data_IF_280684736570
#
_entry.id   IF_280684736570
#
_cell.length_a   1.000
_cell.length_b   1.000
_cell.length_c   1.000
_cell.angle_alpha   90.00
_cell.angle_beta   90.00
_cell.angle_gamma   90.00
#
_symmetry.space_group_name_H-M   'P 1'
#
loop_
_entity.id
_entity.type
_entity.pdbx_description
1 polymer ?
#
# COMPACT_ATOMS: atom_id res chain seq x y z
N UNK A 1 29.08 -47.18 2.69
CA UNK A 1 27.77 -46.72 1.78
C UNK A 1 27.34 -45.41 2.22
N UNK A 2 27.87 -44.40 0.94
CA UNK A 2 27.52 -43.00 1.44
C UNK A 2 25.78 -42.49 0.81
N UNK A 3 24.86 -42.16 1.63
CA UNK A 3 23.61 -41.95 0.97
C UNK A 3 23.44 -41.10 -0.38
N UNK A 4 22.44 -41.08 -0.85
CA UNK A 4 23.04 -40.16 -2.11
C UNK A 4 22.65 -38.36 -1.95
N UNK A 5 22.50 -37.58 -2.29
CA UNK A 5 22.49 -36.05 -1.50
C UNK A 5 21.59 -36.09 -2.74
N UNK A 6 20.58 -34.97 -2.15
CA UNK A 6 18.90 -35.30 -2.25
C UNK A 6 18.88 -33.51 -2.88
N UNK A 7 18.58 -33.42 -4.58
CA UNK A 7 18.95 -31.76 -4.78
C UNK A 7 17.41 -31.05 -4.93
N UNK A 8 16.80 -31.15 -4.20
CA UNK A 8 15.83 -30.76 -4.28
C UNK A 8 15.18 -28.83 -3.62
N UNK A 9 16.72 -28.31 -3.23
CA UNK A 9 16.38 -27.34 -2.49
C UNK A 9 17.15 -26.39 -3.74
N UNK A 10 16.32 -25.00 -4.50
CA UNK A 10 16.53 -24.51 -5.06
C UNK A 10 17.87 -23.67 -4.15
N UNK A 11 19.23 -23.17 -4.80
CA UNK A 11 19.63 -21.90 -4.68
C UNK A 11 19.60 -20.29 -4.45
N UNK A 12 20.20 -19.83 -3.68
CA UNK A 12 19.41 -18.42 -3.23
C UNK A 12 19.47 -17.44 -5.05
N UNK A 13 20.61 -17.87 -5.64
CA UNK A 13 20.79 -17.80 -7.31
C UNK A 13 19.90 -17.87 -8.15
N UNK A 14 18.97 -18.84 -7.88
CA UNK A 14 17.94 -19.66 -8.34
C UNK A 14 16.60 -19.06 -7.74
N UNK A 15 16.41 -18.94 -6.53
CA UNK A 15 15.32 -18.34 -6.18
C UNK A 15 15.45 -16.65 -6.62
N UNK A 16 16.69 -16.28 -6.64
CA UNK A 16 16.42 -14.76 -7.11
C UNK A 16 16.35 -14.55 -8.92
N UNK A 17 16.47 -15.15 -9.49
CA UNK A 17 15.87 -15.20 -10.82
C UNK A 17 14.58 -15.65 -11.21
N UNK A 18 14.39 -16.58 -10.28
CA UNK A 18 12.70 -16.87 -10.17
C UNK A 18 11.79 -15.78 -10.10
N UNK A 19 12.25 -15.51 -8.57
CA UNK A 19 11.35 -13.88 -8.00
C UNK A 19 11.75 -12.58 -8.93
N UNK A 20 12.54 -12.93 -9.86
CA UNK A 20 12.27 -11.47 -10.87
C UNK A 20 11.65 -11.90 -11.79
N UNK A 21 11.68 -12.99 -12.41
CA UNK A 21 10.79 -13.74 -13.73
C UNK A 21 9.39 -13.74 -12.98
N UNK A 22 8.98 -14.11 -11.45
CA UNK A 22 7.80 -13.82 -11.13
C UNK A 22 7.34 -12.23 -11.41
N UNK A 23 8.18 -11.51 -10.65
CA UNK A 23 7.54 -10.11 -10.71
C UNK A 23 7.12 -9.56 -12.26
N UNK A 24 8.57 -9.51 -13.13
CA UNK A 24 8.12 -9.56 -14.53
C UNK A 24 6.85 -10.27 -15.10
N UNK A 25 6.06 -11.66 -14.99
CA UNK A 25 5.28 -11.76 -15.28
C UNK A 25 3.68 -11.13 -14.80
N UNK A 26 3.87 -10.74 -13.22
CA UNK A 26 2.90 -10.13 -12.47
C UNK A 26 2.97 -8.91 -12.96
N UNK A 27 4.28 -8.10 -13.85
CA UNK A 27 3.99 -6.74 -13.95
C UNK A 27 3.07 -6.92 -15.56
N UNK A 28 2.92 -7.60 -16.19
CA UNK A 28 2.83 -7.98 -17.90
C UNK A 28 0.94 -8.49 -17.97
N UNK A 29 0.41 -9.18 -16.46
CA UNK A 29 -0.68 -9.78 -16.02
C UNK A 29 -1.28 -8.80 -15.43
N UNK A 30 -0.48 -7.65 -14.94
CA UNK A 30 -1.44 -6.15 -14.33
C UNK A 30 -1.52 -5.58 -15.22
N UNK A 31 -1.12 -5.25 -16.43
CA UNK A 31 -0.72 -4.16 -17.37
C UNK A 31 -2.01 -5.09 -18.55
N UNK A 32 -2.04 -6.08 -19.02
CA UNK A 32 -2.73 -6.51 -19.67
C UNK A 32 -4.54 -6.28 -18.99
N UNK A 33 -4.50 -6.69 -17.26
CA UNK A 33 -5.95 -6.49 -16.83
C UNK A 33 -6.23 -5.09 -16.91
N UNK A 34 -5.05 -4.02 -16.67
CA UNK A 34 -5.74 -2.56 -16.74
C UNK A 34 -6.06 -2.20 -18.08
N UNK A 35 -5.59 -2.63 -19.19
CA UNK A 35 -5.85 -2.29 -20.50
C UNK A 35 -7.30 -2.62 -20.93
N UNK A 36 -7.48 -3.99 -20.11
CA UNK A 36 -9.12 -4.81 -20.33
C UNK A 36 -10.23 -3.74 -19.43
N UNK A 37 -9.67 -3.67 -18.67
CA UNK A 37 -10.35 -2.79 -17.46
C UNK A 37 -10.81 -1.27 -17.87
N UNK A 38 -10.12 -0.67 -18.68
CA UNK A 38 -10.18 0.93 -19.67
C UNK A 38 -10.88 0.78 -20.55
N UNK A 39 -10.89 -0.73 -21.37
CA UNK A 39 -11.75 -0.77 -22.88
C UNK A 39 -13.20 -1.03 -22.28
N UNK A 40 -13.71 -1.96 -21.12
CA UNK A 40 -14.83 -2.16 -20.53
C UNK A 40 -15.25 -1.30 -19.77
N UNK A 41 -14.73 0.08 -19.27
CA UNK A 41 -14.98 1.11 -19.03
C UNK A 41 -16.01 2.13 -19.71
N UNK A 42 -14.91 2.48 -21.09
CA UNK A 42 -15.11 2.90 -22.48
C UNK A 42 -16.50 2.00 -22.76
N UNK A 43 -17.03 0.98 -22.50
CA UNK A 43 -18.18 0.20 -23.31
C UNK A 43 -19.52 0.05 -22.46
N UNK A 44 -18.96 0.08 -21.16
CA UNK A 44 -20.51 0.34 -19.97
C UNK A 44 -20.39 1.55 -19.88
N UNK A 45 -19.27 2.18 -20.12
CA UNK A 45 -19.43 4.41 -19.28
C UNK A 45 -19.58 3.92 -17.61
N UNK A 46 -18.87 5.21 -17.05
CA UNK A 46 -18.67 5.35 -15.41
C UNK A 46 -18.99 6.62 -15.26
N UNK A 47 -20.03 6.67 -13.96
CA UNK A 47 -20.38 8.07 -13.63
C UNK A 47 -19.50 8.50 -13.06
N UNK A 48 -19.58 9.88 -12.54
CA UNK A 48 -18.41 10.40 -11.87
C UNK A 48 -18.56 10.24 -10.17
N UNK A 49 -19.48 9.57 -9.65
CA UNK A 49 -19.81 9.12 -8.35
C UNK A 49 -20.95 8.43 -8.46
N UNK A 50 -20.68 7.01 -8.09
CA UNK A 50 -21.40 5.60 -7.78
C UNK A 50 -21.17 4.86 -9.19
N UNK A 51 -22.64 3.60 -9.16
CA UNK A 51 -22.55 2.49 -10.17
C UNK A 51 -22.89 2.85 -11.61
N UNK A 52 -22.55 2.19 -12.21
CA UNK A 52 -23.41 1.91 -13.75
C UNK A 52 -23.26 0.13 -14.14
N UNK A 53 -24.28 -0.19 -14.42
CA UNK A 53 -23.94 -1.84 -14.98
C UNK A 53 -24.35 -2.19 -15.95
N UNK A 54 -23.77 -2.96 -16.89
CA UNK A 54 -24.37 -3.89 -17.82
C UNK A 54 -24.48 -5.15 -18.04
N UNK A 55 -25.39 -6.08 -18.70
CA UNK A 55 -25.72 -7.60 -18.58
C UNK A 55 -25.42 -7.54 -20.22
N UNK A 56 -24.73 -8.64 -20.36
CA UNK A 56 -24.07 -9.08 -21.80
C UNK A 56 -23.55 -10.59 -21.90
N UNK A 57 -24.19 -11.45 -22.62
CA UNK A 57 -24.14 -12.59 -22.76
C UNK A 57 -24.64 -13.29 -20.81
N UNK A 58 -23.43 -14.17 -20.50
CA UNK A 58 -23.19 -14.48 -19.34
C UNK A 58 -22.74 -13.53 -17.97
N UNK A 59 -22.25 -12.55 -18.30
CA UNK A 59 -21.91 -11.51 -17.63
C UNK A 59 -23.10 -10.82 -17.31
N UNK A 60 -22.34 -10.14 -15.75
CA UNK A 60 -23.04 -9.19 -15.40
C UNK A 60 -21.83 -7.85 -14.90
N UNK A 61 -21.83 -6.92 -15.71
CA UNK A 61 -20.58 -6.13 -15.53
C UNK A 61 -20.94 -4.85 -15.10
N UNK A 62 -20.17 -3.99 -13.98
CA UNK A 62 -20.28 -2.71 -13.41
C UNK A 62 -19.09 -1.79 -13.05
N UNK A 63 -19.16 -0.92 -13.50
CA UNK A 63 -18.17 0.18 -13.53
C UNK A 63 -18.71 1.07 -12.28
N UNK A 64 -18.08 1.06 -11.44
CA UNK A 64 -18.01 2.39 -10.06
C UNK A 64 -17.08 3.24 -10.53
N UNK A 65 -17.48 4.80 -10.44
CA UNK A 65 -17.46 5.96 -10.14
C UNK A 65 -16.92 6.58 -8.90
N UNK A 66 -16.00 6.78 -8.69
CA UNK A 66 -15.45 7.30 -6.76
C UNK A 66 -14.61 8.47 -7.07
N UNK A 67 -15.03 9.31 -5.67
CA UNK A 67 -14.32 10.47 -5.74
C UNK A 67 -13.69 10.60 -4.35
N UNK A 68 -11.69 10.89 -4.61
CA UNK A 68 -11.21 10.76 -3.10
C UNK A 68 -10.85 12.23 -3.52
N UNK A 69 -11.71 12.64 -2.09
CA UNK A 69 -11.27 13.93 -1.32
C UNK A 69 -10.10 13.88 -0.61
N UNK A 70 -9.13 14.45 -0.66
CA UNK A 70 -8.21 14.75 0.41
C UNK A 70 -7.96 15.93 1.01
N UNK A 71 -7.12 15.97 2.18
CA UNK A 71 -6.71 17.12 2.87
C UNK A 71 -5.61 17.89 3.05
N UNK A 72 -5.62 19.09 3.06
CA UNK A 72 -3.98 19.46 3.55
C UNK A 72 -4.15 19.84 4.89
N UNK A 73 -3.71 18.92 5.54
CA UNK A 73 -3.63 19.39 7.07
C UNK A 73 -2.87 20.28 7.51
N UNK A 74 -1.67 20.91 6.88
CA UNK A 74 -0.80 21.97 7.23
C UNK A 74 -1.64 23.07 7.18
N UNK A 75 -2.50 23.07 5.84
CA UNK A 75 -3.38 24.79 5.48
C UNK A 75 -4.46 24.83 6.45
N UNK A 76 -5.10 23.53 7.11
CA UNK A 76 -6.14 23.39 7.95
C UNK A 76 -5.72 23.70 8.91
N UNK A 77 -4.49 23.23 9.82
CA UNK A 77 -4.08 23.62 11.07
C UNK A 77 -3.32 24.82 10.88
N UNK A 78 -3.22 25.34 10.00
CA UNK A 78 -2.29 27.25 9.99
C UNK A 78 -3.99 28.45 10.39
N UNK A 79 -4.75 27.86 9.60
CA UNK A 79 -6.52 28.36 9.67
C UNK A 79 -7.42 27.72 10.66
N UNK A 80 -7.08 27.13 11.43
CA UNK A 80 -8.11 26.19 12.27
C UNK A 80 -9.29 27.27 13.31
N UNK A 81 -8.80 28.40 13.61
CA UNK A 81 -9.15 29.20 14.55
C UNK A 81 -10.27 30.16 13.71
N UNK A 82 -9.91 30.21 12.70
CA UNK A 82 -10.67 30.95 11.81
C UNK A 82 -11.84 30.16 11.09
N UNK A 83 -11.24 28.66 11.41
CA UNK A 83 -12.52 27.92 10.39
C UNK A 83 -14.17 27.87 11.31
N UNK A 84 -15.40 27.86 10.11
CA UNK A 84 -16.20 28.20 11.05
C UNK A 84 -16.46 26.62 11.87
N UNK A 85 -17.04 26.47 12.83
CA UNK A 85 -17.39 24.91 13.86
C UNK A 85 -18.10 23.85 13.03
N UNK A 86 -18.68 23.57 11.96
CA UNK A 86 -19.06 22.80 11.05
C UNK A 86 -18.38 22.14 9.89
N UNK A 87 -17.28 23.28 9.66
CA UNK A 87 -15.95 22.81 9.55
C UNK A 87 -15.21 21.92 9.90
N UNK A 88 -14.94 22.77 11.15
CA UNK A 88 -14.08 21.68 12.16
C UNK A 88 -14.73 20.51 12.57
N UNK A 89 -16.07 20.04 12.61
CA UNK A 89 -16.26 19.05 12.72
C UNK A 89 -16.25 17.87 11.70
N UNK A 90 -16.44 18.55 10.40
CA UNK A 90 -15.62 17.30 9.49
C UNK A 90 -14.65 16.96 9.72
N UNK A 91 -13.34 17.64 10.82
CA UNK A 91 -12.09 17.49 9.97
C UNK A 91 -11.79 16.39 11.50
N UNK A 92 -11.19 14.94 11.08
CA UNK A 92 -10.49 14.25 12.50
C UNK A 92 -8.67 14.29 12.46
N UNK A 93 -7.94 14.42 13.86
CA UNK A 93 -6.97 14.77 14.10
C UNK A 93 -6.93 13.31 14.59
N UNK A 94 -5.64 12.69 13.61
CA UNK A 94 -5.30 11.29 14.50
C UNK A 94 -3.43 11.69 14.69
N UNK A 95 -3.07 11.61 15.91
CA UNK A 95 -1.55 10.90 16.28
C UNK A 95 -1.25 10.35 15.73
N UNK A 96 0.13 10.41 15.44
CA UNK A 96 0.83 9.62 14.31
C UNK A 96 2.25 9.50 15.12
N UNK A 97 3.01 8.38 15.04
CA UNK A 97 4.55 8.31 15.58
C UNK A 97 5.37 9.01 14.63
N UNK A 98 6.52 9.97 14.48
CA UNK A 98 7.58 10.24 14.31
C UNK A 98 8.68 9.10 14.39
N UNK A 99 8.46 8.48 13.76
CA UNK A 99 9.58 7.71 13.50
C UNK A 99 11.32 8.24 13.93
N UNK A 100 11.54 9.26 13.14
CA UNK A 100 12.93 9.86 12.98
C UNK A 100 12.85 10.58 14.49
N UNK A 101 11.85 10.73 15.26
CA UNK A 101 12.27 11.31 16.72
C UNK A 101 12.42 10.57 17.79
N UNK A 102 11.70 9.49 17.33
CA UNK A 102 11.77 8.01 18.12
C UNK A 102 13.20 7.62 18.20
N UNK A 103 13.38 7.75 17.17
CA UNK A 103 15.26 6.48 16.94
C UNK A 103 15.65 7.63 17.75
N UNK A 104 15.98 8.93 17.49
CA UNK A 104 16.61 10.37 18.25
C UNK A 104 16.43 9.71 19.85
N UNK A 105 15.44 9.91 19.91
CA UNK A 105 15.16 9.67 21.53
C UNK A 105 15.68 8.08 22.21
N UNK A 106 15.78 7.20 21.23
CA UNK A 106 16.34 5.83 21.79
C UNK A 106 17.90 6.27 22.07
N UNK A 107 18.56 6.89 21.06
CA UNK A 107 19.49 7.39 20.93
C UNK A 107 20.24 7.82 21.75
N UNK A 108 19.94 9.35 22.68
CA UNK A 108 19.87 10.13 23.27
C UNK A 108 19.38 10.17 24.79
N UNK A 109 17.77 8.95 24.69
CA UNK A 109 17.33 9.21 25.93
C UNK A 109 16.54 7.58 26.31
N UNK A 110 17.11 6.67 26.23
CA UNK A 110 16.59 5.54 26.61
C UNK A 110 15.66 5.18 27.76
N UNK A 111 15.80 6.17 28.77
CA UNK A 111 15.04 6.07 30.27
C UNK A 111 13.95 6.43 29.43
N UNK A 112 13.20 7.21 28.80
CA UNK A 112 12.06 7.69 28.15
C UNK A 112 11.39 6.83 27.04
N UNK A 113 11.87 6.06 26.50
CA UNK A 113 11.56 4.93 25.41
C UNK A 113 10.49 4.11 26.33
N UNK A 114 10.61 3.45 27.51
CA UNK A 114 9.16 2.54 28.11
C UNK A 114 8.43 3.59 28.49
N UNK A 115 8.22 4.99 28.35
CA UNK A 115 6.77 5.76 28.70
C UNK A 115 6.01 5.72 27.38
N UNK A 116 6.60 6.04 26.27
CA UNK A 116 6.50 6.21 25.06
C UNK A 116 5.73 4.72 24.73
N UNK A 117 6.64 3.92 24.82
CA UNK A 117 5.95 2.39 24.66
C UNK A 117 4.79 1.74 25.15
N UNK A 118 4.56 2.45 26.18
CA UNK A 118 2.54 2.18 26.65
C UNK A 118 1.66 2.49 25.70
N UNK A 119 1.53 3.35 24.83
CA UNK A 119 1.02 3.86 23.43
C UNK A 119 1.32 3.68 22.17
N UNK A 120 2.34 2.46 22.17
CA UNK A 120 2.40 2.08 20.94
C UNK A 120 2.37 0.39 20.79
N UNK A 121 2.50 -0.19 19.55
CA UNK A 121 2.72 -2.24 19.60
C UNK A 121 3.47 -1.86 18.42
N UNK A 122 4.82 -2.27 18.91
CA UNK A 122 5.73 -2.91 17.56
C UNK A 122 5.44 -4.39 17.11
N UNK A 123 4.88 -4.96 16.48
CA UNK A 123 5.38 -5.83 15.74
C UNK A 123 6.40 -6.13 14.62
N UNK A 124 6.80 -7.35 14.22
CA UNK A 124 8.03 -7.85 13.38
C UNK A 124 6.94 -7.38 12.06
N UNK A 125 8.35 -6.58 11.00
CA UNK A 125 7.43 -6.22 9.62
C UNK A 125 7.65 -7.46 8.63
N UNK A 126 6.46 -7.69 7.58
CA UNK A 126 7.08 -8.42 6.84
C UNK A 126 8.80 -8.55 6.13
N UNK A 127 9.49 -9.80 6.24
CA UNK A 127 10.63 -9.08 5.24
C UNK A 127 10.57 -8.77 3.99
N UNK A 128 10.94 -7.59 3.63
CA UNK A 128 11.33 -6.70 2.71
C UNK A 128 12.77 -8.01 1.76
N UNK A 129 12.27 -8.59 0.15
CA UNK A 129 13.63 -8.89 -0.48
C UNK A 129 13.95 -8.33 -1.36
N UNK A 130 14.68 -7.86 -1.57
CA UNK A 130 14.98 -6.99 -2.95
C UNK A 130 16.07 -7.93 -3.68
N UNK A 131 15.96 -7.97 -5.03
CA UNK A 131 17.22 -8.56 -5.79
C UNK A 131 17.51 -8.04 -6.40
N UNK A 132 18.85 -7.65 -6.93
CA UNK A 132 19.19 -6.33 -8.00
C UNK A 132 20.05 -7.28 -9.00
N UNK A 133 19.98 -7.17 -10.33
CA UNK A 133 21.16 -7.43 -11.11
C UNK A 133 22.91 -6.96 -10.84
N UNK A 134 24.13 -7.64 -10.55
CA UNK A 134 25.00 -6.83 -10.17
C UNK A 134 25.51 -6.58 -11.52
N UNK A 135 26.20 -5.65 -12.65
CA UNK A 135 27.01 -5.75 -13.64
C UNK A 135 28.89 -6.14 -13.39
#
# INVERSE_FOLDING_TARGET
MNAPFNPTTPTLAELAQLLLSAKQRETIAREERIALEEQIAALVGTKEEGTTSLQEGNYKIKTVGKLTRSIDSNAIQADWSNLPEPIQRCIKWKADIDIKQLRALESMRDDLVPVLAQYMTTKPAKVAVTVEVIE
#
